data_IF_727282221916
#
_entry.id   IF_727282221916
#
_cell.length_a   1.000
_cell.length_b   1.000
_cell.length_c   1.000
_cell.angle_alpha   90.00
_cell.angle_beta   90.00
_cell.angle_gamma   90.00
#
_symmetry.space_group_name_H-M   'P 1'
#
loop_
_entity.id
_entity.type
_entity.pdbx_description
1 polymer ?
#
# COMPACT_ATOMS: atom_id res chain seq x y z
N UNK A 1 -4.37 -27.84 4.52
CA UNK A 1 -3.76 -26.73 3.17
C UNK A 1 -2.40 -27.34 3.22
N UNK A 2 -2.31 -27.60 1.68
CA UNK A 2 -0.90 -28.42 1.22
C UNK A 2 0.28 -27.11 1.68
N UNK A 3 1.49 -27.65 1.92
CA UNK A 3 2.36 -27.03 2.13
C UNK A 3 2.57 -25.35 0.98
N UNK A 4 2.71 -26.07 -0.34
CA UNK A 4 3.07 -24.75 -0.95
C UNK A 4 1.96 -24.09 -1.43
N UNK A 5 1.30 -24.57 -1.35
CA UNK A 5 -0.32 -23.40 -1.60
C UNK A 5 0.02 -22.81 -0.44
N UNK A 6 0.41 -22.70 0.47
CA UNK A 6 0.44 -21.77 1.49
C UNK A 6 1.31 -20.71 1.69
N UNK A 7 2.34 -21.37 1.36
CA UNK A 7 3.75 -20.53 0.61
C UNK A 7 3.31 -19.82 -0.35
N UNK A 8 2.97 -20.05 -1.78
CA UNK A 8 2.60 -19.46 -2.42
C UNK A 8 1.30 -18.16 -1.78
N UNK A 9 0.29 -18.74 -1.85
CA UNK A 9 -0.52 -17.80 -0.77
C UNK A 9 0.25 -16.85 0.02
N UNK A 10 1.06 -16.96 0.58
CA UNK A 10 1.77 -16.20 1.44
C UNK A 10 2.56 -14.69 0.90
N UNK A 11 3.31 -16.18 -0.02
CA UNK A 11 3.79 -14.70 -1.66
C UNK A 11 2.72 -13.51 -2.07
N UNK A 12 1.84 -14.63 -2.56
CA UNK A 12 0.76 -13.39 -3.40
C UNK A 12 0.20 -12.42 -2.25
N UNK A 13 0.37 -12.75 -0.46
CA UNK A 13 -0.08 -11.24 0.14
C UNK A 13 0.63 -10.65 0.00
N UNK A 14 2.03 -10.68 0.12
CA UNK A 14 3.12 -9.68 -0.50
C UNK A 14 3.97 -10.00 1.03
N UNK A 15 3.95 -10.92 1.28
CA UNK A 15 4.57 -11.11 3.05
C UNK A 15 6.30 -11.53 3.01
N UNK A 16 7.02 -10.97 2.94
CA UNK A 16 8.54 -10.98 3.08
C UNK A 16 8.85 -12.60 3.23
N UNK A 17 10.15 -13.04 1.72
CA UNK A 17 10.65 -14.22 2.32
C UNK A 17 11.14 -14.97 3.44
N UNK A 18 11.76 -13.77 4.42
CA UNK A 18 11.90 -14.48 5.74
C UNK A 18 10.65 -14.70 6.51
N UNK A 19 10.14 -13.87 6.70
CA UNK A 19 8.69 -14.08 7.29
C UNK A 19 7.58 -15.40 6.72
N UNK A 20 7.38 -15.67 5.41
CA UNK A 20 7.58 -16.63 5.08
C UNK A 20 7.76 -18.26 5.61
N UNK A 21 9.08 -17.95 5.38
CA UNK A 21 10.27 -19.11 5.85
C UNK A 21 9.92 -19.30 7.37
N UNK A 22 9.62 -18.17 8.65
CA UNK A 22 9.30 -18.22 10.03
C UNK A 22 7.80 -18.97 9.84
N UNK A 23 6.91 -18.40 9.15
CA UNK A 23 5.55 -19.40 9.35
C UNK A 23 5.38 -20.44 8.86
N UNK A 24 6.28 -20.59 8.04
CA UNK A 24 6.38 -22.39 7.57
C UNK A 24 6.87 -23.66 8.51
N UNK A 25 8.12 -22.75 9.59
CA UNK A 25 8.47 -23.59 10.44
C UNK A 25 7.82 -23.86 11.18
N UNK A 26 7.02 -22.81 11.53
CA UNK A 26 5.80 -22.60 13.16
C UNK A 26 5.08 -23.71 12.57
N UNK A 27 4.11 -23.56 11.04
CA UNK A 27 3.34 -24.72 11.04
C UNK A 27 3.81 -25.86 10.94
N UNK A 28 5.01 -26.33 10.45
CA UNK A 28 5.32 -27.58 10.32
C UNK A 28 5.76 -28.07 11.57
N UNK A 29 6.11 -27.10 13.04
CA UNK A 29 6.56 -27.79 14.32
C UNK A 29 5.03 -27.72 14.89
N UNK A 30 3.77 -27.46 14.21
CA UNK A 30 2.63 -27.87 15.39
C UNK A 30 2.29 -26.66 15.92
N UNK A 31 2.99 -25.06 15.68
CA UNK A 31 3.31 -23.83 16.46
C UNK A 31 2.03 -23.24 15.75
N UNK A 32 0.39 -24.17 15.28
CA UNK A 32 0.02 -22.78 14.20
C UNK A 32 -0.52 -21.58 14.17
N UNK A 33 -0.87 -21.53 15.79
CA UNK A 33 -1.39 -20.42 16.75
C UNK A 33 -0.27 -19.00 16.38
N UNK A 34 1.04 -19.61 17.21
CA UNK A 34 1.91 -18.35 16.57
C UNK A 34 2.14 -18.52 14.94
N UNK A 35 2.08 -18.90 13.83
CA UNK A 35 1.85 -18.87 12.73
C UNK A 35 1.00 -17.90 12.35
N UNK A 36 -0.26 -17.88 13.10
CA UNK A 36 -1.77 -17.05 12.76
C UNK A 36 -1.14 -15.92 13.35
N UNK A 37 -0.73 -15.29 14.41
CA UNK A 37 -0.31 -14.09 15.24
C UNK A 37 0.74 -13.32 14.23
N UNK A 38 1.42 -14.03 13.36
CA UNK A 38 2.33 -13.64 12.89
C UNK A 38 2.06 -12.95 11.27
N UNK A 39 0.98 -14.03 10.87
CA UNK A 39 0.25 -13.23 9.70
C UNK A 39 -0.65 -12.40 9.79
N UNK A 40 -1.76 -12.02 11.11
CA UNK A 40 -2.39 -11.00 11.78
C UNK A 40 -1.12 -9.51 11.98
N UNK A 41 -0.12 -9.93 12.60
CA UNK A 41 1.02 -9.22 12.76
C UNK A 41 1.09 -7.88 11.29
N UNK A 42 1.44 -9.08 10.12
CA UNK A 42 1.96 -8.90 9.28
C UNK A 42 1.02 -8.11 8.11
N UNK A 43 -0.32 -8.77 8.41
CA UNK A 43 -1.65 -7.91 7.53
C UNK A 43 -1.56 -6.80 8.34
N UNK A 44 -1.74 -6.07 9.88
CA UNK A 44 -1.24 -5.09 10.30
C UNK A 44 -0.69 -3.67 9.71
N UNK A 45 0.69 -4.23 9.20
CA UNK A 45 1.63 -3.86 8.38
C UNK A 45 1.28 -2.91 7.00
N UNK A 46 0.95 -4.32 6.57
CA UNK A 46 0.32 -4.22 5.18
C UNK A 46 -0.98 -2.67 5.24
N UNK A 47 -1.68 -3.16 5.91
CA UNK A 47 -2.85 -1.92 6.17
C UNK A 47 -2.39 -0.49 6.51
N UNK A 48 -0.83 -0.39 7.04
CA UNK A 48 -0.73 0.61 8.10
C UNK A 48 0.11 1.35 6.88
N UNK A 49 1.03 0.42 5.65
CA UNK A 49 1.77 0.74 4.48
C UNK A 49 0.37 1.18 4.01
N UNK A 50 -0.58 0.74 3.18
CA UNK A 50 -2.21 0.76 2.43
C UNK A 50 -2.28 2.78 3.43
N UNK A 51 -2.79 3.11 4.48
CA UNK A 51 -3.26 3.99 4.81
C UNK A 51 -1.91 5.32 4.44
N UNK A 52 -0.87 4.96 5.15
CA UNK A 52 0.24 5.81 4.42
C UNK A 52 0.48 6.39 2.67
N UNK A 53 0.04 5.02 2.04
CA UNK A 53 0.11 5.61 0.11
C UNK A 53 -1.23 6.22 0.75
N UNK A 54 -2.72 6.27 0.80
CA UNK A 54 -3.60 6.67 0.65
C UNK A 54 -3.42 8.22 0.68
N UNK A 55 -2.36 8.65 2.31
CA UNK A 55 -2.71 9.84 3.02
C UNK A 55 -1.24 10.73 1.90
N UNK A 56 -0.71 10.10 1.12
CA UNK A 56 0.32 10.30 0.19
C UNK A 56 0.00 10.97 -1.16
N UNK A 57 -1.54 9.37 -1.62
CA UNK A 57 -2.11 9.89 -2.96
C UNK A 57 -2.88 11.43 -2.69
N UNK A 58 -3.54 11.48 -1.22
CA UNK A 58 -4.52 12.56 -0.95
C UNK A 58 -3.85 13.89 -1.15
N UNK A 59 -2.32 13.87 -0.87
CA UNK A 59 -1.53 15.17 -0.68
C UNK A 59 -1.37 15.45 -2.12
N UNK A 60 -0.81 14.14 -3.21
CA UNK A 60 -0.54 14.54 -4.49
C UNK A 60 -2.11 15.28 -4.87
N UNK A 61 -2.85 14.38 -5.02
CA UNK A 61 -4.33 15.24 -5.43
C UNK A 61 -4.61 15.99 -5.08
N UNK A 62 -4.55 17.55 -3.70
CA UNK A 62 -4.52 18.41 -3.28
C UNK A 62 -3.78 19.31 -4.20
N UNK A 63 -2.14 18.91 -4.22
CA UNK A 63 -1.56 19.50 -4.90
C UNK A 63 -1.67 19.55 -6.65
N UNK A 64 -2.29 18.54 -7.24
CA UNK A 64 -2.53 18.91 -8.60
C UNK A 64 -4.01 19.74 -8.98
N UNK A 65 -4.47 19.96 -7.83
CA UNK A 65 -5.78 20.51 -8.09
C UNK A 65 -5.50 21.80 -8.29
N UNK A 66 -4.45 22.25 -6.83
CA UNK A 66 -4.11 23.98 -6.28
C UNK A 66 -3.13 24.00 -8.06
N UNK A 67 -2.35 23.23 -8.62
CA UNK A 67 -1.78 23.88 -9.82
C UNK A 67 -2.31 24.04 -10.86
N UNK A 68 -3.53 23.42 -11.10
CA UNK A 68 -4.20 23.10 -11.97
C UNK A 68 -5.25 24.59 -11.90
N UNK A 69 -5.77 24.73 -10.65
CA UNK A 69 -6.31 26.05 -10.25
C UNK A 69 -5.11 27.45 -10.36
N UNK A 70 -4.47 27.05 -9.84
CA UNK A 70 -3.11 28.71 -10.24
C UNK A 70 -2.75 28.35 -11.89
N UNK A 71 -2.58 27.48 -12.65
CA UNK A 71 -2.61 27.39 -14.18
C UNK A 71 -3.92 28.07 -15.31
N UNK A 72 -5.37 27.94 -14.52
CA UNK A 72 -6.12 28.77 -14.88
C UNK A 72 -6.59 29.86 -14.48
N UNK A 73 -5.82 30.31 -13.11
CA UNK A 73 -6.05 31.83 -12.63
C UNK A 73 -4.85 32.71 -14.03
N UNK A 74 -3.71 31.92 -13.91
CA UNK A 74 -2.62 32.49 -14.80
C UNK A 74 -2.84 32.71 -16.38
N UNK A 75 -3.97 31.80 -17.20
CA UNK A 75 -4.24 31.61 -17.96
C UNK A 75 -5.53 32.96 -18.34
N UNK A 76 -6.05 32.81 -17.49
CA UNK A 76 -7.34 33.67 -17.62
C UNK A 76 -6.38 35.36 -17.77
N UNK A 77 -5.80 35.36 -16.52
CA UNK A 77 -5.00 36.50 -16.48
C UNK A 77 -4.83 36.79 -17.95
N UNK A 78 -4.14 35.64 -18.41
CA UNK A 78 -3.09 35.94 -19.51
C UNK A 78 -4.06 35.90 -21.01
N UNK A 79 -5.32 35.79 -20.63
CA UNK A 79 -5.92 35.50 -21.87
C UNK A 79 -6.67 36.63 -21.70
N UNK A 80 -7.22 37.52 -20.46
CA UNK A 80 -7.75 38.83 -20.44
C UNK A 80 -6.98 39.50 -21.10
N UNK A 81 -5.80 39.61 -21.02
CA UNK A 81 -4.32 40.79 -21.61
C UNK A 81 -4.25 40.43 -23.05
N UNK A 82 -4.80 39.31 -23.27
CA UNK A 82 -3.99 38.70 -25.15
C UNK A 82 -5.28 39.05 -26.12
N UNK A 83 -6.44 38.32 -25.58
CA UNK A 83 -7.01 37.54 -26.29
C UNK A 83 -8.17 38.78 -26.33
N UNK A 84 -8.62 39.20 -25.22
CA UNK A 84 -9.89 39.73 -25.25
C UNK A 84 -9.74 41.30 -25.56
#
# INVERSE_FOLDING_TARGET
MNTEHMKQNLSDAGCRDELIAEIMTLCEGGHVREAMQKMKSDRCRLIDELHECGRKIDRLDFLIRQTEKEMQMNRRTGDANITD
#
